data_IF_572876464561
#
_entry.id   IF_572876464561
#
_cell.length_a   1.000
_cell.length_b   1.000
_cell.length_c   1.000
_cell.angle_alpha   90.00
_cell.angle_beta   90.00
_cell.angle_gamma   90.00
#
_symmetry.space_group_name_H-M   'P 1'
#
loop_
_entity.id
_entity.type
_entity.pdbx_description
1 polymer ?
#
# COMPACT_ATOMS: atom_id res chain seq x y z
N UNK A 1 18.39 -5.86 -5.25
CA UNK A 1 17.70 -4.69 -5.61
C UNK A 1 16.48 -3.94 -5.25
N UNK A 2 16.57 -2.94 -4.68
CA UNK A 2 15.23 -2.48 -4.52
C UNK A 2 14.37 -2.22 -5.92
N UNK A 3 13.16 -3.09 -5.42
CA UNK A 3 12.48 -3.28 -7.42
C UNK A 3 11.71 -1.82 -6.95
N UNK A 4 12.37 -0.52 -8.50
CA UNK A 4 11.96 0.56 -7.76
C UNK A 4 10.20 0.24 -8.81
N UNK A 5 9.75 0.75 -7.72
CA UNK A 5 8.03 0.77 -8.15
C UNK A 5 7.87 1.66 -8.81
N UNK A 6 6.41 2.30 -9.43
CA UNK A 6 6.21 3.41 -10.21
C UNK A 6 6.40 4.72 -9.67
N UNK A 7 7.22 5.64 -10.07
CA UNK A 7 7.15 6.87 -8.63
C UNK A 7 6.12 7.71 -8.48
N UNK A 8 5.04 7.81 -9.91
CA UNK A 8 3.86 8.61 -9.67
C UNK A 8 2.77 7.74 -8.76
N UNK A 9 2.69 6.22 -9.08
CA UNK A 9 1.85 5.74 -7.58
C UNK A 9 2.67 6.12 -6.44
N UNK A 10 3.38 5.75 -6.65
CA UNK A 10 4.70 5.80 -4.74
C UNK A 10 3.84 7.21 -4.12
N UNK A 11 4.35 8.51 -5.39
CA UNK A 11 3.89 9.62 -4.48
C UNK A 11 2.46 9.98 -4.33
N UNK A 12 1.53 8.81 -5.48
CA UNK A 12 -0.09 9.04 -4.76
C UNK A 12 -0.48 8.80 -3.83
N UNK A 13 0.07 7.30 -3.35
CA UNK A 13 -0.04 6.32 -2.18
C UNK A 13 0.40 7.30 -1.10
N UNK A 14 1.98 7.72 -1.21
CA UNK A 14 2.35 8.55 0.30
C UNK A 14 1.90 9.96 0.33
N UNK A 15 1.00 10.73 -0.76
CA UNK A 15 0.04 11.80 -0.66
C UNK A 15 -1.16 11.09 0.25
N UNK A 16 -1.48 10.28 -0.61
CA UNK A 16 -2.95 9.96 0.11
C UNK A 16 -2.80 9.20 1.88
N UNK A 17 -2.29 8.50 1.73
CA UNK A 17 -1.26 7.92 3.65
C UNK A 17 -1.06 9.39 4.57
N UNK A 18 -0.34 10.07 3.63
CA UNK A 18 -0.27 11.30 4.64
C UNK A 18 -1.64 12.91 5.01
N UNK A 19 -2.29 13.00 3.44
CA UNK A 19 -3.50 13.36 3.67
C UNK A 19 -5.17 12.68 4.36
N UNK A 20 -4.91 12.21 5.14
CA UNK A 20 -5.97 11.65 5.94
C UNK A 20 -6.99 10.60 4.97
N UNK A 21 -6.77 10.12 3.74
CA UNK A 21 -7.43 10.07 2.64
C UNK A 21 -8.42 8.65 3.28
N UNK A 22 -9.25 8.82 2.40
CA UNK A 22 -10.57 7.66 2.16
C UNK A 22 -9.53 6.29 2.22
N UNK A 23 -9.67 4.79 2.93
CA UNK A 23 -8.96 3.90 2.66
C UNK A 23 -9.50 3.37 1.07
N UNK A 24 -10.36 3.42 0.25
CA UNK A 24 -10.86 3.50 -0.91
C UNK A 24 -10.23 3.81 -1.79
N UNK A 25 -9.77 5.04 -1.41
CA UNK A 25 -8.81 6.02 -2.39
C UNK A 25 -7.67 4.84 -2.51
N UNK A 26 -7.12 4.45 -1.30
CA UNK A 26 -5.51 4.16 -0.90
C UNK A 26 -5.74 2.58 -1.88
N UNK A 27 -7.38 2.02 -1.37
CA UNK A 27 -7.25 0.91 -2.06
C UNK A 27 -7.02 1.05 -4.03
N UNK A 28 -7.74 1.72 -4.21
CA UNK A 28 -7.59 2.09 -5.74
C UNK A 28 -6.42 2.17 -6.01
N UNK A 29 -5.19 2.66 -5.58
CA UNK A 29 -3.92 3.11 -6.00
C UNK A 29 -3.38 1.85 -6.03
N UNK A 30 -3.45 0.89 -4.49
CA UNK A 30 -3.15 -0.94 -4.46
C UNK A 30 -3.28 -1.54 -5.85
N UNK A 31 -4.87 -0.83 -6.55
CA UNK A 31 -5.45 -1.82 -7.07
C UNK A 31 -4.54 -1.59 -9.01
N UNK A 32 -3.92 -0.32 -8.72
CA UNK A 32 -2.97 0.04 -9.67
C UNK A 32 -1.95 -0.52 -9.95
N UNK A 33 -1.57 -0.61 -8.91
CA UNK A 33 0.29 -1.29 -8.30
C UNK A 33 0.22 -2.82 -9.09
N UNK A 34 -1.34 -3.68 -8.90
CA UNK A 34 -1.47 -4.74 -9.20
C UNK A 34 -1.89 -5.52 -10.73
N UNK A 35 -2.58 -3.97 -11.28
CA UNK A 35 -2.92 -3.76 -12.47
C UNK A 35 -1.74 -3.98 -13.48
N UNK A 36 -0.83 -2.68 -12.76
CA UNK A 36 0.52 -2.92 -13.85
C UNK A 36 1.55 -3.87 -13.09
N UNK A 37 1.44 -4.80 -12.85
CA UNK A 37 1.43 -6.00 -12.28
C UNK A 37 2.76 -6.13 -11.49
N UNK A 38 2.85 -5.33 -10.55
CA UNK A 38 4.04 -5.44 -9.67
C UNK A 38 3.23 -6.61 -8.21
N UNK A 39 4.04 -7.20 -7.24
CA UNK A 39 3.71 -7.73 -6.67
C UNK A 39 3.23 -7.24 -5.57
N UNK A 40 2.56 -8.27 -4.17
CA UNK A 40 1.92 -7.76 -3.11
C UNK A 40 3.47 -7.26 -2.29
N UNK A 41 4.47 -8.31 -2.84
CA UNK A 41 5.76 -8.00 -1.54
C UNK A 41 6.58 -6.81 -1.92
N UNK A 42 6.45 -6.13 -3.28
CA UNK A 42 7.27 -5.06 -3.76
C UNK A 42 6.47 -3.64 -3.06
N UNK A 43 4.96 -3.70 -3.25
CA UNK A 43 4.15 -2.78 -2.73
C UNK A 43 4.44 -2.74 -0.85
N UNK A 44 4.42 -3.92 -0.34
CA UNK A 44 4.65 -3.88 1.28
C UNK A 44 5.82 -3.41 1.72
N UNK A 45 7.15 -3.56 0.70
CA UNK A 45 8.44 -3.12 1.16
C UNK A 45 8.34 -1.63 1.03
N UNK A 46 7.48 -0.96 -0.12
CA UNK A 46 7.72 0.41 -0.07
C UNK A 46 7.05 1.11 1.02
N UNK A 47 5.48 0.52 1.24
CA UNK A 47 5.08 0.74 2.46
C UNK A 47 5.49 0.83 4.08
N UNK A 48 6.35 -0.57 4.00
CA UNK A 48 7.06 -0.57 4.89
C UNK A 48 8.53 0.37 5.52
N UNK A 49 8.77 1.04 4.22
CA UNK A 49 9.98 1.77 4.33
C UNK A 49 9.14 3.20 4.43
N UNK A 50 8.26 3.73 4.67
CA UNK A 50 7.64 5.12 4.94
C UNK A 50 7.32 5.20 6.53
N UNK A 51 7.41 3.53 7.30
CA UNK A 51 6.90 3.88 8.93
C UNK A 51 8.06 4.72 9.14
N UNK A 52 9.66 4.49 9.14
CA UNK A 52 10.34 5.58 9.68
C UNK A 52 10.33 7.23 9.69
N UNK A 53 9.93 7.57 11.11
CA UNK A 53 9.80 8.89 11.16
C UNK A 53 7.92 9.15 11.01
N UNK A 54 7.49 8.56 10.54
CA UNK A 54 5.78 8.64 10.65
C UNK A 54 5.24 9.06 12.09
N UNK A 55 4.47 10.23 11.80
CA UNK A 55 3.28 10.16 13.02
C UNK A 55 2.89 8.70 13.41
N UNK A 56 2.51 8.87 14.46
CA UNK A 56 1.61 7.18 14.76
C UNK A 56 0.19 7.32 14.13
N UNK A 57 -0.66 8.33 13.95
CA UNK A 57 -1.64 8.51 12.87
C UNK A 57 -1.25 7.57 11.86
N UNK A 58 -0.16 8.04 11.13
CA UNK A 58 0.12 7.75 9.86
C UNK A 58 1.12 6.73 9.60
N UNK A 59 1.48 5.93 10.93
CA UNK A 59 2.05 5.09 11.10
C UNK A 59 0.88 3.98 11.25
N UNK A 60 -0.41 3.90 11.60
CA UNK A 60 -1.55 3.26 11.92
C UNK A 60 -2.01 3.03 10.17
N UNK A 61 -2.08 4.26 9.06
CA UNK A 61 -2.27 3.98 8.01
C UNK A 61 -1.82 3.47 7.24
N UNK A 62 -0.24 3.36 7.57
CA UNK A 62 0.36 2.55 6.32
C UNK A 62 0.16 1.07 6.99
N UNK A 63 0.36 0.84 8.33
CA UNK A 63 -0.13 -0.85 8.27
C UNK A 63 -1.61 -1.17 8.10
N UNK A 64 -2.74 -0.89 7.97
CA UNK A 64 -3.47 -1.03 7.41
C UNK A 64 -3.27 -0.91 5.76
N UNK A 65 -3.04 -0.03 5.34
CA UNK A 65 -2.45 -0.35 3.59
C UNK A 65 -1.43 -1.49 3.65
N UNK A 66 -0.61 -2.50 4.55
CA UNK A 66 0.66 -3.24 4.60
C UNK A 66 -0.43 -4.46 4.60
N UNK A 67 -2.04 -4.29 5.38
CA UNK A 67 -2.66 -5.69 5.58
C UNK A 67 -3.26 -6.10 4.83
N UNK A 68 -3.96 -4.91 3.40
CA UNK A 68 -4.28 -4.47 2.33
C UNK A 68 -3.57 -5.70 1.10
N UNK A 69 -2.02 -5.07 1.10
CA UNK A 69 -1.08 -5.76 0.16
C UNK A 69 -0.50 -7.12 0.71
N UNK A 70 -0.33 -7.65 1.85
CA UNK A 70 -0.14 -8.67 2.71
C UNK A 70 -1.56 -9.44 2.32
N UNK A 71 -2.38 -9.38 2.25
CA UNK A 71 -4.03 -10.36 2.06
C UNK A 71 -4.30 -10.33 3.50
N UNK A 72 -3.87 -9.50 4.87
CA UNK A 72 -4.19 -9.74 5.74
C UNK A 72 -5.66 -8.70 6.03
N UNK A 73 -6.50 -8.84 5.04
CA UNK A 73 -7.55 -7.64 5.12
C UNK A 73 -9.16 -8.43 4.76
N UNK A 74 -10.30 -7.83 4.96
CA UNK A 74 -11.10 -8.25 4.95
C UNK A 74 -11.28 -8.74 3.08
N UNK A 75 -12.24 -9.96 2.46
CA UNK A 75 -12.05 -10.18 1.61
C UNK A 75 -12.93 -9.05 0.35
N UNK A 76 -13.67 -8.12 0.86
CA UNK A 76 -14.05 -6.98 0.01
C UNK A 76 -12.96 -6.07 0.04
N UNK A 77 -12.07 -5.93 0.53
CA UNK A 77 -10.48 -5.27 0.75
C UNK A 77 -9.60 -6.01 -0.06
N UNK A 78 -9.23 -7.09 -0.13
CA UNK A 78 -8.40 -7.48 -0.60
C UNK A 78 -7.79 -7.49 -2.34
N UNK A 79 -6.39 -7.27 -2.41
CA UNK A 79 -6.43 -6.46 -3.84
C UNK A 79 -5.16 -7.57 -4.41
N UNK A 80 -4.12 -7.95 -3.56
CA UNK A 80 -3.94 -9.69 -4.17
C UNK A 80 -4.09 -10.46 -3.76
N UNK A 81 -4.29 -12.12 -4.77
CA UNK A 81 -4.64 -12.97 -4.09
C UNK A 81 -3.89 -13.51 -3.00
N UNK A 82 -4.11 -13.88 -1.60
CA UNK A 82 -3.36 -14.94 -0.86
C UNK A 82 -2.88 -15.96 -1.76
N UNK A 83 -1.34 -16.03 -1.89
CA UNK A 83 -0.75 -17.37 -2.36
C UNK A 83 -1.15 -18.38 -1.59
N UNK A 84 -2.14 -19.35 -2.11
CA UNK A 84 -2.50 -20.79 -1.27
C UNK A 84 -1.96 -21.28 -0.77
#
# INVERSE_FOLDING_TARGET
MREALETGLDEQLSCLLRAGADFQAVRDVLVAYRDKGFCAEAVYKHLASLRPGASEELEDRILEAMDIASGFCSAGSRVWDVAQ
#
